data_IF_490531911314
#
_entry.id   IF_490531911314
#
_cell.length_a   1.000
_cell.length_b   1.000
_cell.length_c   1.000
_cell.angle_alpha   90.00
_cell.angle_beta   90.00
_cell.angle_gamma   90.00
#
_symmetry.space_group_name_H-M   'P 1'
#
loop_
_entity.id
_entity.type
_entity.pdbx_description
1 polymer ?
#
# COMPACT_ATOMS: atom_id res chain seq x y z
N UNK A 1 -60.59 -44.95 -41.55
CA UNK A 1 -58.94 -45.21 -40.59
C UNK A 1 -58.05 -43.57 -40.69
N UNK A 2 -58.38 -42.68 -39.32
CA UNK A 2 -57.64 -41.57 -39.80
C UNK A 2 -56.18 -41.58 -38.75
N UNK A 3 -55.30 -41.39 -39.24
CA UNK A 3 -53.78 -41.41 -38.39
C UNK A 3 -53.64 -39.98 -37.81
N UNK A 4 -53.80 -39.66 -37.01
CA UNK A 4 -53.79 -38.56 -36.30
C UNK A 4 -52.20 -38.42 -36.18
N UNK A 5 -51.62 -37.54 -36.74
CA UNK A 5 -49.81 -37.17 -36.33
C UNK A 5 -49.91 -35.79 -35.23
N UNK A 6 -49.15 -36.54 -34.09
CA UNK A 6 -48.36 -36.15 -33.43
C UNK A 6 -47.30 -34.78 -33.74
N UNK A 7 -47.39 -33.89 -34.00
CA UNK A 7 -46.52 -32.96 -33.91
C UNK A 7 -46.03 -32.61 -33.21
N UNK A 8 -44.63 -32.89 -32.49
CA UNK A 8 -44.36 -32.63 -30.94
C UNK A 8 -43.47 -31.21 -31.20
N UNK A 9 -44.20 -29.83 -31.04
CA UNK A 9 -43.23 -28.80 -31.13
C UNK A 9 -42.50 -28.83 -29.78
N UNK A 10 -41.26 -28.92 -30.56
CA UNK A 10 -39.39 -28.88 -29.43
C UNK A 10 -39.88 -27.22 -29.05
N UNK A 11 -40.13 -26.79 -28.03
CA UNK A 11 -39.96 -25.77 -27.37
C UNK A 11 -38.71 -25.08 -27.64
N UNK A 12 -38.33 -23.93 -28.00
CA UNK A 12 -36.96 -23.80 -27.51
C UNK A 12 -36.03 -23.61 -26.28
N UNK A 13 -35.69 -23.97 -25.85
CA UNK A 13 -34.72 -23.82 -24.20
C UNK A 13 -33.96 -22.57 -24.61
N UNK A 14 -34.12 -21.73 -23.67
CA UNK A 14 -34.07 -20.27 -23.80
C UNK A 14 -32.58 -20.36 -23.35
N UNK A 15 -31.71 -19.13 -24.15
CA UNK A 15 -30.05 -19.52 -23.98
C UNK A 15 -29.63 -19.13 -22.18
N UNK A 16 -29.13 -19.68 -21.47
CA UNK A 16 -28.55 -20.15 -20.52
C UNK A 16 -27.67 -19.18 -20.06
N UNK A 17 -28.33 -17.73 -19.56
CA UNK A 17 -27.16 -16.40 -19.45
C UNK A 17 -25.95 -16.49 -18.59
N UNK A 18 -24.91 -16.92 -19.11
CA UNK A 18 -23.86 -17.59 -18.37
C UNK A 18 -23.55 -16.46 -17.89
N UNK A 19 -23.52 -15.96 -16.57
CA UNK A 19 -22.76 -14.77 -16.17
C UNK A 19 -21.01 -14.93 -16.05
N UNK A 20 -20.97 -13.93 -16.85
CA UNK A 20 -19.17 -13.96 -16.73
C UNK A 20 -18.44 -13.69 -15.96
N UNK A 21 -17.60 -14.52 -14.97
CA UNK A 21 -17.61 -14.03 -14.18
C UNK A 21 -16.15 -13.20 -14.04
N UNK A 22 -16.44 -11.55 -13.43
CA UNK A 22 -15.47 -10.81 -13.73
C UNK A 22 -13.76 -10.92 -12.89
N UNK A 23 -13.12 -10.76 -13.67
CA UNK A 23 -11.49 -11.28 -13.19
C UNK A 23 -11.50 -10.34 -12.10
N UNK A 24 -10.67 -10.89 -11.08
CA UNK A 24 -10.64 -10.37 -9.78
C UNK A 24 -9.82 -8.86 -10.03
N UNK A 25 -8.93 -8.70 -11.01
CA UNK A 25 -8.31 -7.28 -11.20
C UNK A 25 -9.38 -6.08 -11.57
N UNK A 26 -10.72 -6.77 -11.81
CA UNK A 26 -11.87 -5.60 -12.36
C UNK A 26 -12.44 -5.18 -10.93
N UNK A 27 -12.10 -5.81 -9.74
CA UNK A 27 -12.69 -5.50 -8.67
C UNK A 27 -12.54 -4.63 -8.34
N UNK A 28 -13.48 -3.37 -7.91
CA UNK A 28 -13.38 -2.02 -6.93
C UNK A 28 -12.21 -2.06 -5.92
N UNK A 29 -12.24 -2.81 -5.13
CA UNK A 29 -11.29 -3.25 -4.24
C UNK A 29 -9.81 -3.56 -4.35
N UNK A 30 -9.64 -4.30 -5.52
CA UNK A 30 -8.37 -4.79 -6.36
C UNK A 30 -7.82 -3.12 -6.57
N UNK A 31 -8.70 -2.47 -7.54
CA UNK A 31 -8.17 -1.09 -8.58
C UNK A 31 -7.88 -0.25 -7.40
N UNK A 32 -8.30 0.10 -6.44
CA UNK A 32 -8.21 0.79 -5.08
C UNK A 32 -7.05 0.22 -4.36
N UNK A 33 -6.27 -1.16 -4.23
CA UNK A 33 -5.22 -1.37 -3.88
C UNK A 33 -4.27 -1.48 -4.26
N UNK A 34 -4.31 -1.64 -5.91
CA UNK A 34 -3.22 -0.86 -6.79
C UNK A 34 -2.81 0.60 -6.85
N UNK A 35 -4.12 1.34 -6.74
CA UNK A 35 -4.49 2.73 -6.81
C UNK A 35 -3.10 3.22 -5.44
N UNK A 36 -3.23 2.76 -4.22
CA UNK A 36 -2.47 3.20 -3.19
C UNK A 36 -1.52 2.37 -3.14
N UNK A 37 -1.33 1.29 -3.76
CA UNK A 37 0.13 0.96 -4.00
C UNK A 37 1.51 2.07 -4.73
N UNK A 38 0.38 2.40 -5.37
CA UNK A 38 1.37 3.79 -6.60
C UNK A 38 1.42 4.92 -5.99
N UNK A 39 0.71 5.06 -4.79
CA UNK A 39 0.10 6.31 -4.33
C UNK A 39 -0.30 7.32 -5.28
N UNK A 40 -1.75 6.79 -6.06
CA UNK A 40 -2.32 7.36 -6.67
C UNK A 40 -3.37 7.73 -6.03
N UNK A 41 -4.77 8.95 -6.46
CA UNK A 41 -5.67 8.81 -5.53
C UNK A 41 -6.81 7.83 -5.49
N UNK A 42 -7.47 7.38 -4.32
CA UNK A 42 -8.48 5.75 -4.61
C UNK A 42 -9.86 6.35 -3.42
N UNK A 43 -10.27 5.32 -3.70
CA UNK A 43 -11.76 5.38 -2.92
C UNK A 43 -11.34 4.44 -1.76
N UNK A 44 -11.58 5.64 -0.18
CA UNK A 44 -11.13 4.43 0.41
C UNK A 44 -12.43 4.00 1.24
N UNK A 45 -12.25 3.73 2.72
CA UNK A 45 -13.19 3.15 4.06
C UNK A 45 -13.17 4.40 4.92
N UNK A 46 -14.28 4.98 5.51
CA UNK A 46 -13.51 5.94 7.01
C UNK A 46 -15.27 5.48 7.84
N UNK A 47 -14.89 5.72 9.11
CA UNK A 47 -16.26 4.98 9.74
C UNK A 47 -16.42 6.99 10.53
N UNK A 48 -17.77 7.76 9.97
CA UNK A 48 -18.17 9.01 10.47
C UNK A 48 -19.38 8.34 11.33
N UNK A 49 -19.03 8.99 12.88
CA UNK A 49 -20.17 8.39 13.93
C UNK A 49 -20.53 7.33 14.38
N UNK A 50 -21.22 6.45 13.47
CA UNK A 50 -21.21 5.19 13.95
C UNK A 50 -21.20 4.34 12.20
N UNK A 51 -21.24 4.87 11.02
CA UNK A 51 -21.72 4.38 10.38
C UNK A 51 -20.61 4.49 9.13
N UNK A 52 -19.98 3.24 8.35
CA UNK A 52 -19.29 3.07 7.26
C UNK A 52 -19.72 3.86 6.10
N UNK A 53 -18.41 4.66 5.88
CA UNK A 53 -18.90 5.06 4.49
C UNK A 53 -18.17 4.42 3.55
N UNK A 54 -18.11 4.04 2.72
CA UNK A 54 -16.67 3.28 1.23
C UNK A 54 -16.98 3.77 0.53
N UNK A 55 -16.98 4.55 -0.48
CA UNK A 55 -15.81 5.79 -1.25
C UNK A 55 -15.18 7.04 -0.34
N UNK A 56 -14.95 6.95 -0.04
CA UNK A 56 -14.41 8.21 0.47
C UNK A 56 -13.05 8.68 -0.30
N UNK A 57 -13.12 9.86 -0.85
CA UNK A 57 -11.87 9.79 -1.70
C UNK A 57 -10.47 10.45 -0.54
N UNK A 58 -9.74 9.48 -1.38
CA UNK A 58 -8.10 9.66 -0.58
C UNK A 58 -7.36 10.31 -1.47
N UNK A 59 -6.57 11.96 -1.19
CA UNK A 59 -5.53 12.53 -2.21
C UNK A 59 -4.62 11.39 -2.39
N UNK A 60 -4.50 11.42 -3.75
CA UNK A 60 -2.47 10.60 -4.11
C UNK A 60 -1.41 11.31 -3.31
N UNK A 61 -0.73 10.51 -3.37
CA UNK A 61 0.63 11.00 -2.31
C UNK A 61 1.45 11.79 -3.63
N UNK A 62 2.03 12.67 -2.77
CA UNK A 62 2.54 14.03 -3.26
C UNK A 62 4.00 14.42 -2.47
N UNK A 63 4.88 14.81 -2.73
CA UNK A 63 6.34 15.38 -1.68
C UNK A 63 5.94 16.56 -1.31
N UNK A 64 5.63 16.58 0.10
CA UNK A 64 5.38 18.01 0.95
C UNK A 64 6.78 18.58 0.50
N UNK A 65 6.83 19.97 1.28
CA UNK A 65 8.09 20.97 1.50
C UNK A 65 8.77 20.17 2.63
N UNK A 66 9.81 20.89 2.51
CA UNK A 66 11.27 20.33 3.31
C UNK A 66 10.46 20.74 5.11
N UNK A 67 11.07 19.44 5.68
CA UNK A 67 10.53 19.83 7.15
C UNK A 67 11.41 20.94 7.82
N UNK A 68 10.88 21.77 8.48
CA UNK A 68 11.36 22.94 9.26
C UNK A 68 11.94 22.28 10.71
N UNK A 69 11.95 21.49 11.30
CA UNK A 69 11.95 21.14 12.47
C UNK A 69 13.48 21.41 13.15
N UNK A 70 13.17 21.63 14.53
CA UNK A 70 13.92 22.18 15.61
C UNK A 70 15.17 20.65 15.86
N UNK A 71 14.64 19.84 16.03
CA UNK A 71 14.79 18.22 16.09
C UNK A 71 16.14 17.79 14.91
N UNK A 72 15.97 18.40 13.42
CA UNK A 72 16.89 18.29 12.99
C UNK A 72 18.36 19.33 13.16
N UNK A 73 17.80 20.35 13.64
CA UNK A 73 18.91 21.68 13.59
C UNK A 73 20.07 20.83 14.96
N UNK A 74 19.24 20.53 16.21
CA UNK A 74 19.63 20.17 17.29
C UNK A 74 20.30 18.51 17.37
N UNK A 75 19.28 17.87 16.94
CA UNK A 75 19.99 16.36 17.24
C UNK A 75 19.99 15.64 15.60
N UNK A 76 21.39 15.21 15.60
CA UNK A 76 22.14 14.40 14.61
C UNK A 76 21.31 13.35 13.87
N UNK A 77 20.54 12.59 14.47
CA UNK A 77 20.09 11.29 14.18
C UNK A 77 18.76 11.85 13.18
N UNK A 78 18.20 12.36 12.95
CA UNK A 78 16.99 12.98 11.77
C UNK A 78 17.91 13.76 10.76
N UNK A 79 18.57 12.86 9.52
CA UNK A 79 19.26 13.16 7.92
C UNK A 79 18.40 14.83 7.46
N UNK A 80 17.22 14.97 7.81
CA UNK A 80 16.59 16.09 7.35
C UNK A 80 17.26 16.95 6.52
N UNK A 81 18.47 17.45 7.29
CA UNK A 81 19.54 18.36 6.55
C UNK A 81 20.38 17.41 5.67
N UNK A 82 20.52 16.74 5.60
CA UNK A 82 21.92 16.21 5.22
C UNK A 82 21.13 15.16 3.56
N UNK A 83 19.77 14.90 3.56
CA UNK A 83 19.64 14.97 2.10
C UNK A 83 19.32 16.45 1.18
N UNK A 84 19.34 15.98 -0.18
CA UNK A 84 19.08 17.61 -0.58
C UNK A 84 17.58 17.14 -1.43
N UNK A 85 16.96 18.41 -2.40
CA UNK A 85 15.76 18.25 -2.33
C UNK A 85 15.60 16.93 -3.42
N UNK A 86 16.64 16.99 -4.31
CA UNK A 86 17.14 15.98 -5.45
C UNK A 86 17.11 14.31 -5.15
N UNK A 87 17.86 14.08 -3.73
CA UNK A 87 17.56 13.10 -2.91
C UNK A 87 16.01 12.56 -2.48
N UNK A 88 15.34 13.84 -2.50
CA UNK A 88 13.91 13.44 -1.52
C UNK A 88 13.31 13.31 -2.99
N UNK A 89 13.10 13.79 -4.07
CA UNK A 89 12.65 13.58 -5.49
C UNK A 89 12.58 12.02 -5.84
N UNK A 90 14.32 11.45 -5.88
CA UNK A 90 14.62 10.43 -6.14
C UNK A 90 13.69 9.35 -5.22
N UNK A 91 14.20 9.12 -4.06
CA UNK A 91 13.84 8.64 -3.53
C UNK A 91 11.83 8.14 -3.18
N UNK A 92 11.46 9.39 -3.38
CA UNK A 92 9.70 9.53 -3.65
C UNK A 92 9.17 8.93 -4.80
N UNK A 93 9.59 9.21 -5.99
CA UNK A 93 9.59 8.46 -7.53
C UNK A 93 10.08 7.25 -7.51
N UNK A 94 10.80 6.81 -6.56
CA UNK A 94 11.20 5.18 -6.76
C UNK A 94 10.28 4.44 -6.32
N UNK A 95 10.51 5.07 -4.94
CA UNK A 95 9.38 4.62 -3.85
C UNK A 95 7.71 4.40 -4.38
N UNK A 96 7.14 5.28 -5.20
CA UNK A 96 6.14 5.35 -5.42
C UNK A 96 5.80 4.11 -6.86
N UNK A 97 6.55 4.11 -7.58
CA UNK A 97 6.57 3.17 -8.49
C UNK A 97 6.70 1.74 -8.43
N UNK A 98 7.23 1.08 -6.92
CA UNK A 98 7.43 0.03 -6.80
C UNK A 98 6.36 -0.45 -6.15
N UNK A 99 6.26 -2.26 -6.60
CA UNK A 99 5.27 -3.10 -5.77
C UNK A 99 5.04 -3.08 -4.86
N UNK A 100 4.50 -3.65 -3.06
CA UNK A 100 4.34 -3.70 -2.11
C UNK A 100 5.64 -4.59 -1.51
N UNK A 101 6.00 -5.45 -2.47
CA UNK A 101 7.49 -6.37 -2.24
C UNK A 101 8.56 -5.53 -2.35
N UNK A 102 8.58 -5.21 -3.38
CA UNK A 102 9.78 -4.45 -3.69
C UNK A 102 9.90 -2.65 -3.05
N UNK A 103 9.03 -2.64 -2.09
CA UNK A 103 9.17 -0.75 -1.06
C UNK A 103 9.77 -1.84 -0.07
N UNK A 104 9.19 -2.91 0.39
CA UNK A 104 9.93 -3.93 1.81
C UNK A 104 11.25 -3.75 1.71
N UNK A 105 11.83 -4.31 0.67
CA UNK A 105 13.16 -4.51 -0.36
C UNK A 105 13.91 -3.16 0.02
N UNK A 106 13.25 -2.52 -0.74
CA UNK A 106 13.65 -0.81 -0.88
C UNK A 106 14.01 -0.33 0.48
N UNK A 107 13.10 -0.14 1.07
CA UNK A 107 13.42 -0.10 2.73
C UNK A 107 14.36 -0.56 3.34
N UNK A 108 14.28 -1.88 3.55
CA UNK A 108 15.43 -2.07 4.11
C UNK A 108 16.87 -2.14 3.65
N UNK A 109 17.08 -1.68 2.71
CA UNK A 109 18.18 -1.72 1.77
C UNK A 109 18.74 -0.12 2.31
N UNK A 110 17.73 0.53 2.37
CA UNK A 110 18.18 2.08 2.67
C UNK A 110 18.22 2.47 4.02
N UNK A 111 17.83 1.48 5.00
CA UNK A 111 18.24 1.73 6.56
C UNK A 111 19.17 0.45 6.88
N UNK A 112 20.18 0.94 7.96
CA UNK A 112 20.37 0.54 8.61
C UNK A 112 20.32 -0.08 9.93
N UNK A 113 20.22 -1.50 10.75
CA UNK A 113 19.73 -1.31 12.06
C UNK A 113 21.29 -1.66 12.91
N UNK A 114 20.46 -0.74 13.67
CA UNK A 114 21.54 -0.36 14.79
C UNK A 114 20.60 -0.53 16.25
N UNK A 115 21.91 -1.15 17.08
CA UNK A 115 21.43 -2.14 18.70
C UNK A 115 20.45 -0.84 19.55
N UNK A 116 19.55 -0.98 20.35
CA UNK A 116 18.61 0.09 21.17
C UNK A 116 20.04 0.16 21.87
N UNK A 117 20.59 1.84 22.47
CA UNK A 117 21.02 2.26 23.09
C UNK A 117 20.61 2.05 24.30
N UNK A 118 19.23 2.37 24.72
CA UNK A 118 18.52 1.97 26.00
C UNK A 118 17.63 1.11 25.99
N UNK A 119 17.97 -0.36 26.70
CA UNK A 119 17.20 -0.79 26.61
C UNK A 119 16.33 -1.07 27.60
N UNK A 120 14.87 -1.02 28.06
CA UNK A 120 14.14 -1.31 29.10
C UNK A 120 14.71 -2.25 30.33
N UNK A 121 15.12 -3.05 30.37
CA UNK A 121 15.80 -3.73 31.11
C UNK A 121 17.56 -4.28 30.42
N UNK A 122 17.77 -3.82 31.12
CA UNK A 122 19.65 -4.16 31.08
C UNK A 122 20.44 -4.98 31.37
N UNK A 123 19.67 -6.16 32.55
CA UNK A 123 20.14 -7.04 33.05
C UNK A 123 19.86 -8.27 32.35
N UNK A 124 18.78 -7.95 31.54
CA UNK A 124 17.84 -9.17 30.80
C UNK A 124 17.49 -8.96 29.06
N UNK A 125 18.18 -8.56 28.23
CA UNK A 125 18.19 -8.15 27.09
C UNK A 125 17.05 -9.16 26.41
N UNK A 126 16.59 -10.33 26.68
CA UNK A 126 15.68 -10.90 26.01
C UNK A 126 14.35 -10.43 25.93
N UNK A 127 13.99 -9.50 27.34
CA UNK A 127 12.65 -9.53 27.89
C UNK A 127 12.26 -7.93 26.93
N UNK A 128 13.17 -7.83 25.96
CA UNK A 128 12.69 -6.51 25.28
C UNK A 128 12.11 -6.51 24.27
N UNK A 129 11.21 -6.04 23.99
CA UNK A 129 10.26 -6.34 22.05
C UNK A 129 11.15 -5.74 21.35
N UNK A 130 11.66 -4.54 21.36
CA UNK A 130 12.55 -3.75 20.66
C UNK A 130 14.48 -4.18 20.85
N UNK A 131 14.67 -4.72 20.01
CA UNK A 131 16.19 -5.21 19.55
C UNK A 131 16.75 -3.89 19.28
N UNK A 132 16.22 -3.35 18.15
CA UNK A 132 17.17 -2.49 17.00
C UNK A 132 16.35 -1.28 16.95
N UNK A 133 16.96 -0.48 16.23
CA UNK A 133 16.25 0.27 16.22
C UNK A 133 16.73 0.83 14.24
N UNK A 134 15.85 1.66 13.28
CA UNK A 134 16.41 1.90 11.96
C UNK A 134 16.76 3.27 12.16
N UNK A 135 18.01 3.33 11.42
CA UNK A 135 18.56 4.57 10.79
C UNK A 135 18.77 4.47 9.83
N UNK A 136 18.36 5.85 8.97
CA UNK A 136 18.61 5.85 7.69
C UNK A 136 19.72 6.18 7.34
N UNK A 137 20.45 5.37 6.05
CA UNK A 137 21.99 5.43 5.83
C UNK A 137 21.64 5.60 4.48
N UNK A 138 22.41 6.73 3.85
CA UNK A 138 22.54 7.08 2.50
C UNK A 138 23.13 5.84 2.03
N UNK A 139 23.16 5.15 0.84
CA UNK A 139 23.38 4.06 0.48
C UNK A 139 24.64 4.61 -0.14
N UNK A 140 26.39 4.41 0.37
CA UNK A 140 27.32 4.91 -0.04
C UNK A 140 27.04 4.80 -1.91
N UNK A 141 27.35 5.53 -2.58
CA UNK A 141 27.32 5.87 -3.88
C UNK A 141 28.40 5.69 -4.14
#
# INVERSE_FOLDING_TARGET
>A
MTVWTEILCRIPTAPTVQHQRRETADWKQEINKRKRQFGYPYKGKKREETIWKYDVEKKGRVLKPRCKCRVSEKTSKLNCNKLTDRDREDIFNIFWKLSWDQKKVFVNNTMRLSKVHRPRDRKNQVTSRRKFSNEYSPSKR
#
